data_IF_576289771947
#
_entry.id   IF_576289771947
#
_cell.length_a   1.000
_cell.length_b   1.000
_cell.length_c   1.000
_cell.angle_alpha   90.00
_cell.angle_beta   90.00
_cell.angle_gamma   90.00
#
_symmetry.space_group_name_H-M   'P 1'
#
loop_
_entity.id
_entity.type
_entity.pdbx_description
1 polymer ?
#
# COMPACT_ATOMS: atom_id res chain seq x y z
N UNK A 1 -43.38 31.24 -1.61
CA UNK A 1 -42.15 31.93 -1.61
C UNK A 1 -42.15 32.23 -2.43
N UNK A 2 -41.79 34.10 -2.74
CA UNK A 2 -41.76 34.58 -4.09
C UNK A 2 -40.57 34.28 -4.78
N UNK A 3 -40.51 33.69 -6.19
CA UNK A 3 -39.27 33.49 -7.26
C UNK A 3 -38.43 34.82 -7.59
N UNK A 4 -36.87 33.96 -6.78
CA UNK A 4 -35.71 35.12 -6.62
C UNK A 4 -35.63 35.75 -5.13
N UNK A 5 -36.53 35.11 -3.97
CA UNK A 5 -36.27 35.56 -2.56
C UNK A 5 -35.09 34.01 -1.70
N UNK A 6 -33.80 34.90 -1.79
CA UNK A 6 -32.59 33.87 -1.31
C UNK A 6 -33.15 34.45 0.26
N UNK A 7 -33.09 33.15 1.51
CA UNK A 7 -32.55 33.38 2.36
C UNK A 7 -31.55 32.23 3.13
N UNK A 8 -31.29 32.80 4.41
CA UNK A 8 -29.69 31.87 5.02
C UNK A 8 -30.80 30.80 5.36
N UNK A 9 -29.79 29.72 5.74
CA UNK A 9 -30.31 28.62 6.28
C UNK A 9 -30.31 28.70 7.90
N UNK A 10 -28.94 29.52 8.45
CA UNK A 10 -29.75 29.41 9.55
C UNK A 10 -29.40 31.41 9.98
N UNK A 11 -30.21 31.92 10.69
CA UNK A 11 -29.59 33.32 11.03
C UNK A 11 -28.72 33.64 11.86
N UNK A 12 -28.79 32.70 13.04
CA UNK A 12 -27.83 32.93 13.94
C UNK A 12 -26.56 32.94 13.99
N UNK A 13 -26.31 32.34 12.45
CA UNK A 13 -24.78 32.58 11.65
C UNK A 13 -24.40 34.06 11.25
N UNK A 14 -25.06 34.76 10.86
CA UNK A 14 -25.30 36.04 10.05
C UNK A 14 -25.28 37.38 11.24
N UNK A 15 -23.82 38.20 10.87
CA UNK A 15 -23.66 39.27 11.31
C UNK A 15 -24.07 40.21 10.76
N UNK A 16 -24.93 40.95 11.35
CA UNK A 16 -25.57 41.83 11.19
C UNK A 16 -25.03 43.44 11.21
N UNK A 17 -24.70 44.04 10.53
CA UNK A 17 -24.06 45.55 10.84
C UNK A 17 -24.74 46.73 10.31
N UNK A 18 -25.50 47.60 11.13
CA UNK A 18 -26.35 48.92 10.98
C UNK A 18 -25.24 49.47 9.94
N UNK A 19 -25.58 50.06 8.50
CA UNK A 19 -24.57 50.92 8.00
C UNK A 19 -25.78 52.56 7.63
N UNK A 20 -25.11 53.43 8.51
CA UNK A 20 -25.89 54.34 8.50
C UNK A 20 -25.97 55.40 7.27
N UNK A 21 -24.91 55.54 6.43
CA UNK A 21 -24.66 56.04 4.99
C UNK A 21 -23.89 55.51 4.38
N UNK A 22 -24.67 55.15 2.77
CA UNK A 22 -23.94 54.63 2.06
C UNK A 22 -22.65 55.09 0.97
N UNK A 23 -21.31 54.85 1.23
CA UNK A 23 -20.21 55.76 0.55
C UNK A 23 -20.14 54.80 -0.85
N UNK A 24 -20.57 55.37 -2.01
CA UNK A 24 -20.23 54.95 -3.11
C UNK A 24 -19.25 54.95 -3.90
N UNK A 25 -18.16 55.66 -3.48
CA UNK A 25 -16.42 55.82 -3.39
C UNK A 25 -15.63 54.67 -3.08
N UNK A 26 -16.13 54.33 -1.69
CA UNK A 26 -15.28 53.26 -1.40
C UNK A 26 -15.51 51.99 -1.55
N UNK A 27 -17.10 51.56 -1.83
CA UNK A 27 -17.79 50.65 -2.40
C UNK A 27 -16.85 50.42 -3.78
N UNK A 28 -17.15 51.15 -4.79
CA UNK A 28 -16.25 50.93 -6.09
C UNK A 28 -14.79 50.72 -5.90
N UNK A 29 -14.07 51.17 -4.82
CA UNK A 29 -12.45 50.97 -4.83
C UNK A 29 -12.87 49.30 -4.23
N UNK A 30 -13.40 49.18 -3.17
CA UNK A 30 -13.95 46.96 -2.79
C UNK A 30 -14.12 46.66 -3.91
N UNK A 31 -14.86 46.89 -4.52
CA UNK A 31 -15.11 46.08 -6.03
C UNK A 31 -14.01 45.98 -7.30
N UNK A 32 -13.24 47.06 -6.52
CA UNK A 32 -12.24 46.76 -7.91
C UNK A 32 -11.01 46.35 -7.07
N UNK A 33 -11.03 45.51 -6.25
CA UNK A 33 -9.96 45.19 -5.66
C UNK A 33 -10.26 43.82 -5.57
N UNK A 34 -11.64 43.14 -5.15
CA UNK A 34 -12.40 42.15 -5.32
C UNK A 34 -12.18 40.98 -6.38
N UNK A 35 -10.65 40.61 -5.22
CA UNK A 35 -10.43 38.71 -5.97
C UNK A 35 -11.33 37.57 -5.91
N UNK A 36 -12.08 37.51 -6.71
CA UNK A 36 -13.00 36.23 -7.08
C UNK A 36 -11.98 34.91 -7.35
N UNK A 37 -11.71 34.17 -6.25
CA UNK A 37 -11.23 33.07 -7.05
C UNK A 37 -12.67 31.77 -7.60
N UNK A 38 -12.60 31.39 -8.20
CA UNK A 38 -13.01 29.85 -8.60
C UNK A 38 -12.64 29.30 -8.50
N UNK A 39 -11.83 28.34 -7.58
CA UNK A 39 -11.25 27.17 -7.65
C UNK A 39 -12.61 26.18 -8.16
N UNK A 40 -12.04 25.02 -9.19
CA UNK A 40 -12.86 24.03 -9.82
C UNK A 40 -13.04 22.85 -8.77
N UNK A 41 -13.86 22.93 -7.62
CA UNK A 41 -14.06 22.49 -6.37
C UNK A 41 -14.25 20.36 -6.49
N UNK A 42 -14.61 20.39 -8.17
CA UNK A 42 -14.50 18.45 -8.90
C UNK A 42 -12.63 18.74 -8.86
N UNK A 43 -12.24 19.19 -9.46
CA UNK A 43 -11.11 19.07 -9.97
C UNK A 43 -10.45 18.66 -8.38
N UNK A 44 -10.53 19.42 -7.64
CA UNK A 44 -9.63 19.13 -6.14
C UNK A 44 -10.17 17.67 -6.10
N UNK A 45 -11.53 17.45 -5.86
CA UNK A 45 -11.85 16.86 -4.70
C UNK A 45 -11.70 15.30 -5.72
N UNK A 46 -11.38 15.25 -7.06
CA UNK A 46 -10.43 13.97 -8.08
C UNK A 46 -9.13 14.09 -7.70
N UNK A 47 -8.59 14.85 -7.47
CA UNK A 47 -7.12 15.06 -7.33
C UNK A 47 -6.99 14.25 -5.92
N UNK A 48 -7.21 14.76 -4.88
CA UNK A 48 -6.96 14.36 -3.77
C UNK A 48 -7.30 12.96 -3.51
N UNK A 49 -9.00 11.98 -4.01
CA UNK A 49 -9.36 10.96 -4.41
C UNK A 49 -8.09 9.73 -5.02
N UNK A 50 -7.52 10.46 -6.19
CA UNK A 50 -6.14 10.06 -6.92
C UNK A 50 -5.54 9.92 -6.11
N UNK A 51 -4.94 10.56 -5.41
CA UNK A 51 -4.15 10.44 -4.54
C UNK A 51 -4.23 8.99 -3.14
N UNK A 52 -5.40 9.36 -2.69
CA UNK A 52 -5.91 7.96 -1.74
C UNK A 52 -5.73 6.87 -2.45
N UNK A 53 -6.30 6.82 -3.66
CA UNK A 53 -6.45 5.32 -4.20
C UNK A 53 -4.98 4.74 -4.87
N UNK A 54 -3.63 5.66 -4.79
CA UNK A 54 -2.60 5.62 -5.14
C UNK A 54 -1.48 5.08 -4.12
N UNK A 55 -2.25 5.72 -2.98
CA UNK A 55 -1.29 5.63 -1.35
C UNK A 55 -1.96 4.38 -1.26
N UNK A 56 -2.99 3.77 -1.55
CA UNK A 56 -3.71 2.20 -1.04
C UNK A 56 -2.99 1.15 -1.89
N UNK A 57 -3.24 1.29 -3.44
CA UNK A 57 -2.36 0.61 -4.53
C UNK A 57 -1.17 0.12 -3.85
N UNK A 58 -0.46 1.55 -3.23
CA UNK A 58 1.11 1.17 -2.71
C UNK A 58 1.38 -0.13 -1.68
N UNK A 59 0.46 0.58 -0.76
CA UNK A 59 0.28 -0.32 0.60
C UNK A 59 0.16 -1.71 0.06
N UNK A 60 -0.90 -2.15 -0.54
CA UNK A 60 -1.39 -3.36 -1.19
C UNK A 60 -0.49 -3.93 -2.04
N UNK A 61 0.67 -3.57 -2.77
CA UNK A 61 1.50 -3.71 -3.43
C UNK A 61 2.57 -4.36 -2.15
N UNK A 62 2.92 -3.85 -1.41
CA UNK A 62 4.33 -3.76 -0.53
C UNK A 62 3.54 -5.14 0.09
N UNK A 63 2.71 -5.18 0.87
CA UNK A 63 1.83 -6.74 1.36
C UNK A 63 1.83 -7.54 0.37
N UNK A 64 1.88 -7.49 -0.47
CA UNK A 64 1.67 -8.33 -1.65
C UNK A 64 3.41 -8.74 -1.47
N UNK A 65 4.19 -8.22 -1.81
CA UNK A 65 5.79 -8.10 -1.96
C UNK A 65 6.36 -9.61 -0.61
N UNK A 66 6.16 -8.12 0.39
CA UNK A 66 6.18 -9.31 1.45
C UNK A 66 5.61 -10.91 1.81
N UNK A 67 4.61 -10.58 1.63
CA UNK A 67 3.97 -12.08 1.51
C UNK A 67 4.60 -13.16 0.63
N UNK A 68 4.58 -12.55 -0.56
CA UNK A 68 5.87 -13.42 -1.50
C UNK A 68 6.90 -13.95 -1.39
N UNK A 69 7.74 -12.97 -0.19
CA UNK A 69 8.80 -13.03 -0.15
C UNK A 69 9.24 -13.74 1.26
N UNK A 70 7.97 -14.12 2.08
CA UNK A 70 7.74 -15.11 2.87
C UNK A 70 7.13 -16.46 2.62
N UNK A 71 6.60 -16.37 1.05
CA UNK A 71 6.28 -17.75 1.07
C UNK A 71 7.02 -18.76 0.36
N UNK A 72 8.42 -17.45 -0.32
CA UNK A 72 9.42 -17.68 -1.10
C UNK A 72 10.62 -18.59 0.03
N UNK A 73 10.72 -17.86 1.30
CA UNK A 73 11.33 -18.59 2.11
C UNK A 73 10.87 -19.74 2.99
N UNK A 74 9.64 -19.93 3.02
CA UNK A 74 9.00 -21.20 3.34
C UNK A 74 8.95 -22.23 3.06
N UNK A 75 9.15 -21.96 1.02
CA UNK A 75 8.96 -23.08 0.68
C UNK A 75 11.09 -23.31 0.15
N UNK A 76 11.26 -22.37 0.71
CA UNK A 76 12.84 -22.89 0.78
C UNK A 76 13.57 -23.83 1.66
N UNK A 77 12.64 -23.06 2.89
CA UNK A 77 12.92 -24.00 4.28
C UNK A 77 12.50 -25.29 4.02
N UNK A 78 11.24 -25.63 3.50
CA UNK A 78 10.59 -26.76 3.27
C UNK A 78 11.50 -27.77 2.05
N UNK A 79 11.96 -26.90 1.03
CA UNK A 79 12.66 -27.70 0.40
C UNK A 79 13.77 -28.14 1.14
N UNK A 80 14.48 -27.70 2.09
CA UNK A 80 15.85 -27.95 2.47
C UNK A 80 15.42 -29.25 3.28
N UNK A 81 13.96 -29.31 3.93
CA UNK A 81 13.72 -30.08 5.11
C UNK A 81 13.06 -31.35 3.98
N UNK A 82 12.61 -31.21 3.10
CA UNK A 82 12.59 -32.49 2.22
C UNK A 82 13.53 -33.37 1.36
N UNK A 83 14.66 -32.65 1.52
CA UNK A 83 15.79 -32.47 0.25
C UNK A 83 16.99 -32.85 1.24
N UNK A 84 16.74 -32.89 2.45
CA UNK A 84 17.59 -32.70 3.87
C UNK A 84 18.16 -34.46 3.68
N UNK A 85 17.63 -35.34 3.08
CA UNK A 85 17.84 -36.91 3.27
C UNK A 85 18.13 -37.19 2.63
N UNK A 86 17.97 -36.55 1.23
CA UNK A 86 18.32 -37.16 -0.39
C UNK A 86 20.01 -37.35 -0.88
N UNK A 87 20.76 -36.56 -0.11
CA UNK A 87 21.90 -37.13 -0.46
C UNK A 87 22.63 -37.93 0.92
N UNK A 88 21.58 -38.45 1.92
CA UNK A 88 22.00 -39.40 2.22
C UNK A 88 21.63 -41.09 2.03
N UNK A 89 20.78 -40.97 0.61
CA UNK A 89 20.72 -42.37 0.48
C UNK A 89 21.68 -42.67 -1.42
N UNK A 90 22.45 -41.43 -1.21
CA UNK A 90 23.24 -41.73 -2.72
C UNK A 90 24.19 -42.31 -2.55
N UNK A 91 23.97 -43.27 -3.61
CA UNK A 91 24.74 -44.91 -3.45
C UNK A 91 26.32 -45.02 -3.44
N UNK A 92 27.05 -44.35 -2.12
CA UNK A 92 28.31 -44.75 -1.54
C UNK A 92 27.86 -46.22 -0.51
N UNK A 93 26.60 -45.24 0.26
CA UNK A 93 26.39 -46.59 1.27
C UNK A 93 25.39 -47.82 0.54
N UNK A 94 25.27 -47.93 -0.73
CA UNK A 94 24.46 -49.28 -1.08
C UNK A 94 25.83 -50.06 -1.58
N UNK A 95 27.09 -49.50 -1.49
CA UNK A 95 27.73 -50.43 -2.07
C UNK A 95 28.86 -50.83 -0.66
N UNK A 96 28.70 -50.28 0.77
CA UNK A 96 29.05 -51.13 1.72
C UNK A 96 27.96 -52.23 2.09
N UNK A 97 26.71 -51.73 2.16
CA UNK A 97 25.59 -52.85 2.81
C UNK A 97 25.59 -54.44 1.86
N UNK A 98 26.15 -54.06 1.10
CA UNK A 98 26.51 -55.13 -0.19
C UNK A 98 27.79 -56.47 0.47
N UNK A 99 27.00 -57.32 0.38
CA UNK A 99 28.02 -58.48 0.99
C UNK A 99 28.65 -59.33 -0.15
N UNK A 100 27.91 -59.13 -1.03
CA UNK A 100 28.31 -59.84 -2.69
C UNK A 100 29.67 -59.18 -3.46
N UNK A 101 30.32 -58.24 -3.37
CA UNK A 101 31.22 -57.48 -3.87
C UNK A 101 32.45 -57.33 -3.43
N UNK A 102 32.92 -57.95 -2.16
CA UNK A 102 33.86 -57.96 -0.79
C UNK A 102 34.53 -58.69 -1.45
N UNK A 103 36.27 -57.73 -1.82
CA UNK A 103 37.38 -58.65 -2.23
C UNK A 103 37.55 -59.76 -0.65
N UNK A 104 38.73 -60.64 -0.79
CA UNK A 104 39.42 -61.50 0.33
C UNK A 104 40.17 -60.98 0.98
N UNK A 105 40.68 -59.44 0.58
CA UNK A 105 41.50 -59.13 1.76
C UNK A 105 40.40 -58.18 2.88
N UNK A 106 38.70 -58.35 2.73
CA UNK A 106 37.98 -57.74 3.24
C UNK A 106 38.34 -57.88 5.65
N UNK A 107 38.74 -59.05 5.26
CA UNK A 107 39.00 -59.70 6.71
C UNK A 107 40.53 -59.35 7.01
N UNK A 108 41.48 -58.81 6.17
CA UNK A 108 43.09 -58.78 7.04
C UNK A 108 42.81 -57.45 7.81
N UNK A 109 42.04 -56.11 8.01
CA UNK A 109 41.77 -55.51 9.01
C UNK A 109 41.46 -55.74 10.13
N UNK A 110 40.90 -57.11 10.48
CA UNK A 110 40.55 -57.50 11.79
C UNK A 110 41.37 -58.63 12.37
N UNK A 111 42.42 -58.99 11.88
CA UNK A 111 43.30 -59.53 12.98
C UNK A 111 44.59 -59.19 13.26
#
# INVERSE_FOLDING_TARGET
MAVGQVSFKNQKTVKRILVPTRENAIINRLNKTKVEKFPDLQMEKEEKLKALRKKDQAAMLERRKEEAKQAQEYKEKKWQKDHAYDDMFNQDDEEEANNQDRGEDFLDDFM
#
